data_IF_614669394393
#
_entry.id   IF_614669394393
#
_cell.length_a   1.000
_cell.length_b   1.000
_cell.length_c   1.000
_cell.angle_alpha   90.00
_cell.angle_beta   90.00
_cell.angle_gamma   90.00
#
_symmetry.space_group_name_H-M   'P 1'
#
loop_
_entity.id
_entity.type
_entity.pdbx_description
1 polymer ?
#
# COMPACT_ATOMS: atom_id res chain seq x y z
N UNK A 1 -6.64 13.40 20.58
CA UNK A 1 -6.96 13.27 19.35
C UNK A 1 -5.81 11.98 18.74
N UNK A 2 -4.60 12.21 19.46
CA UNK A 2 -3.60 10.86 19.01
C UNK A 2 -3.85 10.09 19.15
N UNK A 3 -4.51 9.34 20.43
CA UNK A 3 -4.93 7.92 20.96
C UNK A 3 -5.80 7.24 19.99
N UNK A 4 -6.92 7.85 19.67
CA UNK A 4 -7.80 7.18 18.44
C UNK A 4 -7.23 6.87 16.98
N UNK A 5 -6.29 7.40 17.02
CA UNK A 5 -5.51 6.91 15.33
C UNK A 5 -4.79 6.16 15.25
N UNK A 6 -4.34 5.43 16.84
CA UNK A 6 -3.74 4.51 16.90
C UNK A 6 -4.30 3.16 17.30
N UNK A 7 -6.04 3.11 17.55
CA UNK A 7 -6.63 2.57 17.50
C UNK A 7 -6.83 1.10 16.31
N UNK A 8 -6.84 1.39 15.10
CA UNK A 8 -6.44 0.42 14.34
C UNK A 8 -5.43 -0.23 13.89
N UNK A 9 -4.33 0.34 14.37
CA UNK A 9 -3.04 -0.59 14.46
C UNK A 9 -2.88 -1.03 15.68
N UNK A 10 -3.44 -1.06 16.51
CA UNK A 10 -3.61 -1.82 17.88
C UNK A 10 -4.46 -3.18 17.73
N UNK A 11 -5.32 -2.81 17.15
CA UNK A 11 -6.54 -4.49 17.02
C UNK A 11 -6.08 -4.96 15.28
N UNK A 12 -5.40 -4.54 15.24
CA UNK A 12 -4.36 -5.00 14.04
C UNK A 12 -3.18 -6.22 14.24
N UNK A 13 -2.87 -6.14 15.24
CA UNK A 13 -2.08 -6.89 16.07
C UNK A 13 -1.95 -7.92 15.93
N UNK A 14 -3.26 -8.71 15.53
CA UNK A 14 -3.49 -10.58 15.09
C UNK A 14 -3.24 -10.87 13.55
N UNK A 15 -3.78 -9.45 12.89
CA UNK A 15 -3.53 -9.67 11.51
C UNK A 15 -2.10 -9.59 11.14
N UNK A 16 -0.93 -8.92 11.75
CA UNK A 16 0.09 -8.95 11.35
C UNK A 16 0.89 -9.82 11.50
N UNK A 17 0.83 -11.17 10.83
CA UNK A 17 1.33 -12.26 10.56
C UNK A 17 2.91 -12.45 10.27
N UNK A 18 3.12 -11.16 9.44
CA UNK A 18 4.42 -10.48 9.12
C UNK A 18 5.14 -9.67 9.97
N UNK A 19 4.83 -9.17 10.71
CA UNK A 19 5.31 -8.59 11.69
C UNK A 19 6.52 -8.46 13.04
N UNK A 20 6.30 -10.11 12.99
CA UNK A 20 7.17 -10.80 14.12
C UNK A 20 8.70 -10.42 13.82
N UNK A 21 9.51 -10.35 12.28
CA UNK A 21 10.46 -9.62 11.91
C UNK A 21 10.87 -8.20 11.52
N UNK A 22 11.70 -7.68 11.77
CA UNK A 22 11.96 -6.24 11.22
C UNK A 22 12.24 -5.79 9.86
N UNK A 23 11.77 -7.18 9.67
CA UNK A 23 11.96 -6.73 7.98
C UNK A 23 10.38 -7.16 7.35
N UNK A 24 9.58 -7.87 7.86
CA UNK A 24 8.22 -8.04 8.07
C UNK A 24 7.05 -6.82 8.35
N UNK A 25 7.66 -6.62 9.53
CA UNK A 25 7.01 -4.93 9.70
C UNK A 25 7.67 -3.90 8.98
N UNK A 26 8.40 -3.65 8.39
CA UNK A 26 8.94 -2.99 7.32
C UNK A 26 7.85 -3.14 6.29
N UNK A 27 7.65 -4.11 5.34
CA UNK A 27 6.79 -4.78 4.54
C UNK A 27 5.22 -4.07 5.10
N UNK A 28 4.93 -4.82 5.75
CA UNK A 28 3.51 -4.39 6.44
C UNK A 28 3.03 -2.51 6.46
N UNK A 29 4.43 -2.22 6.85
CA UNK A 29 4.13 -0.55 7.00
C UNK A 29 4.25 -0.07 5.18
N UNK A 30 5.02 -1.13 4.53
CA UNK A 30 5.21 -0.28 3.27
C UNK A 30 3.47 -0.49 2.71
N UNK A 31 2.76 -1.89 2.51
CA UNK A 31 1.97 -2.27 2.07
C UNK A 31 0.50 -1.95 2.35
N UNK A 32 0.70 -1.36 3.87
CA UNK A 32 -0.42 -0.23 4.75
C UNK A 32 -0.40 1.08 4.14
N UNK A 33 0.93 1.89 4.06
CA UNK A 33 1.21 2.77 3.33
C UNK A 33 0.52 3.14 1.59
N UNK A 34 0.88 2.44 0.93
CA UNK A 34 0.02 2.10 -0.06
C UNK A 34 -1.44 1.45 -0.53
N UNK A 35 -1.64 1.08 0.69
CA UNK A 35 -3.55 0.70 0.61
C UNK A 35 -4.02 2.51 1.00
N UNK A 36 -3.14 3.48 2.02
CA UNK A 36 -3.74 4.62 2.46
C UNK A 36 -3.64 5.41 0.79
N UNK A 37 -2.46 5.49 0.12
CA UNK A 37 -2.20 6.29 -0.89
C UNK A 37 -3.37 5.88 -1.59
N UNK A 38 -3.61 4.48 -2.25
CA UNK A 38 -4.61 4.04 -3.20
C UNK A 38 -6.15 4.90 -2.74
N UNK A 39 -6.40 4.51 -1.23
CA UNK A 39 -7.83 5.55 -1.07
C UNK A 39 -7.73 7.00 -0.81
N UNK A 40 -6.35 7.37 -0.65
CA UNK A 40 -6.68 9.09 -0.90
C UNK A 40 -6.52 9.74 -2.22
N UNK A 41 -6.33 8.91 -2.98
CA UNK A 41 -6.63 9.12 -4.45
C UNK A 41 -7.60 8.73 -5.03
N UNK A 42 -9.04 8.12 -4.34
CA UNK A 42 -10.02 7.51 -4.37
C UNK A 42 -10.02 6.22 -5.42
N UNK A 43 -8.71 5.31 -5.34
CA UNK A 43 -8.66 4.02 -6.17
C UNK A 43 -9.29 2.80 -5.27
N UNK A 44 -9.89 2.03 -5.77
CA UNK A 44 -9.70 0.69 -5.29
C UNK A 44 -8.29 0.48 -4.44
N UNK A 45 -8.10 0.10 -3.87
CA UNK A 45 -6.58 -0.57 -2.77
C UNK A 45 -6.34 -1.67 -3.65
N UNK A 46 -7.43 -2.97 -3.44
CA UNK A 46 -7.34 -3.86 -4.25
C UNK A 46 -6.73 -4.03 -5.64
N UNK A 47 -7.45 -3.59 -6.22
CA UNK A 47 -7.49 -3.56 -7.60
C UNK A 47 -6.53 -2.62 -8.24
N UNK A 48 -5.84 -1.38 -7.49
CA UNK A 48 -4.44 -0.91 -7.23
C UNK A 48 -3.48 -1.08 -6.83
N UNK A 49 -3.11 -2.19 -5.81
CA UNK A 49 -2.40 -3.46 -5.65
C UNK A 49 -1.97 -4.36 -6.28
N UNK A 50 -2.99 -4.95 -7.01
CA UNK A 50 -2.89 -5.78 -7.58
C UNK A 50 -2.22 -5.47 -9.19
N UNK A 51 -2.86 -4.09 -9.79
CA UNK A 51 -2.26 -3.61 -10.85
C UNK A 51 -0.38 -3.22 -10.45
N UNK A 52 -0.08 -2.82 -9.74
CA UNK A 52 1.03 -2.48 -9.14
C UNK A 52 2.10 -3.64 -8.86
N UNK A 53 1.69 -4.39 -8.24
CA UNK A 53 2.69 -5.21 -8.09
C UNK A 53 2.27 -6.83 -9.32
N UNK A 54 1.55 -7.22 -10.43
CA UNK A 54 1.63 -7.41 -11.62
C UNK A 54 2.46 -6.47 -12.59
N UNK A 55 2.22 -5.26 -12.40
CA UNK A 55 3.33 -5.04 -13.58
C UNK A 55 4.72 -4.07 -13.60
N UNK A 56 5.07 -3.80 -12.12
CA UNK A 56 6.14 -3.57 -11.08
C UNK A 56 7.69 -4.28 -11.51
N UNK A 57 7.55 -5.52 -11.76
CA UNK A 57 8.05 -6.20 -12.18
C UNK A 57 9.08 -6.19 -13.23
N UNK A 58 7.93 -5.31 -14.39
CA UNK A 58 8.35 -5.48 -16.02
C UNK A 58 8.67 -4.48 -16.27
N UNK A 59 8.28 -3.47 -14.96
CA UNK A 59 8.65 -1.97 -15.57
C UNK A 59 10.15 -1.57 -15.74
N UNK A 60 10.62 -1.12 -16.61
CA UNK A 60 12.30 -1.49 -17.22
C UNK A 60 12.90 0.10 -17.03
N UNK A 61 11.83 1.32 -16.71
CA UNK A 61 12.37 2.33 -16.65
C UNK A 61 11.55 3.60 -15.88
N UNK A 62 12.15 4.39 -15.36
CA UNK A 62 11.21 5.52 -14.51
C UNK A 62 9.87 5.94 -14.73
N UNK A 63 9.66 5.76 -15.97
CA UNK A 63 8.87 6.23 -17.02
C UNK A 63 7.49 5.25 -16.54
N UNK A 64 7.74 3.91 -16.61
CA UNK A 64 6.82 3.38 -16.56
C UNK A 64 6.62 2.99 -14.91
N UNK A 65 7.34 3.03 -14.12
CA UNK A 65 7.12 3.00 -12.61
C UNK A 65 6.13 4.04 -12.18
N UNK A 66 6.63 5.54 -13.11
CA UNK A 66 5.53 6.58 -12.60
C UNK A 66 4.57 6.42 -12.67
N UNK A 67 4.19 5.69 -14.45
CA UNK A 67 2.74 5.86 -14.41
C UNK A 67 2.09 4.30 -14.00
N UNK A 68 2.63 3.64 -12.95
CA UNK A 68 1.93 2.70 -11.77
C UNK A 68 1.41 3.91 -10.54
N UNK A 69 1.88 5.05 -10.25
CA UNK A 69 1.30 6.04 -9.26
C UNK A 69 -0.26 6.26 -9.32
N UNK A 70 -0.44 6.22 -8.34
CA UNK A 70 -1.98 6.12 -7.92
C UNK A 70 -2.29 7.85 -8.07
N UNK A 71 -2.07 8.63 -8.59
CA UNK A 71 -2.28 9.77 -9.26
C UNK A 71 -2.38 9.67 -10.87
N UNK A 72 -1.66 8.70 -11.46
CA UNK A 72 -1.73 8.15 -12.93
C UNK A 72 -3.06 7.40 -13.20
N UNK A 73 -3.04 6.67 -12.26
CA UNK A 73 -4.23 5.42 -12.85
C UNK A 73 -5.74 6.74 -12.76
N UNK A 74 -6.38 6.04 -14.34
CA UNK A 74 -7.46 6.47 -14.06
C UNK A 74 -8.48 6.21 -13.19
N UNK A 75 -9.33 7.11 -12.72
CA UNK A 75 -10.55 6.70 -11.39
C UNK A 75 -11.57 5.79 -12.44
N UNK A 76 -11.99 4.43 -12.09
CA UNK A 76 -13.04 4.06 -12.40
C UNK A 76 -13.93 4.42 -12.03
#
# INVERSE_FOLDING_TARGET
MAENAIRPFVVGRKAWLFADTSQGAKASAVCYSLVETAKLNGLEPYNYLYNLLTQLPYAENLEQIEALLPWNLAKD
#
